data_IF_574636549101
#
_entry.id   IF_574636549101
#
_cell.length_a   1.000
_cell.length_b   1.000
_cell.length_c   1.000
_cell.angle_alpha   90.00
_cell.angle_beta   90.00
_cell.angle_gamma   90.00
#
_symmetry.space_group_name_H-M   'P 1'
#
loop_
_entity.id
_entity.type
_entity.pdbx_description
1 polymer ?
#
# COMPACT_ATOMS: atom_id res chain seq x y z
N UNK A 1 26.10 -36.91 -74.93
CA UNK A 1 25.04 -36.78 -74.62
C UNK A 1 24.67 -35.56 -74.24
N UNK A 2 23.52 -35.38 -75.37
CA UNK A 2 23.06 -34.29 -75.32
C UNK A 2 21.67 -34.05 -74.01
N UNK A 3 22.43 -32.37 -73.19
CA UNK A 3 21.38 -32.80 -71.90
C UNK A 3 20.22 -31.78 -72.68
N UNK A 4 19.04 -32.33 -72.74
CA UNK A 4 18.13 -31.63 -73.49
C UNK A 4 17.51 -30.22 -72.23
N UNK A 5 17.38 -28.78 -72.50
CA UNK A 5 17.69 -28.17 -71.63
C UNK A 5 15.42 -28.27 -71.60
N UNK A 6 15.18 -28.16 -71.30
CA UNK A 6 13.69 -28.49 -70.75
C UNK A 6 13.48 -27.02 -70.42
N UNK A 7 13.02 -25.47 -71.30
CA UNK A 7 12.57 -24.36 -70.53
C UNK A 7 11.55 -24.58 -69.53
N UNK A 8 11.33 -23.54 -68.60
CA UNK A 8 9.66 -23.42 -68.05
C UNK A 8 8.44 -23.25 -68.80
N UNK A 9 7.24 -23.37 -68.56
CA UNK A 9 6.73 -22.80 -69.37
C UNK A 9 5.59 -22.18 -68.74
N UNK A 10 5.19 -21.05 -69.16
CA UNK A 10 4.63 -19.69 -68.40
C UNK A 10 3.68 -20.46 -67.65
N UNK A 11 2.73 -21.48 -67.89
CA UNK A 11 1.72 -21.42 -67.05
C UNK A 11 2.06 -22.39 -66.12
N UNK A 12 3.49 -23.10 -65.69
CA UNK A 12 4.34 -23.62 -64.33
C UNK A 12 4.41 -22.32 -63.47
N UNK A 13 5.20 -21.55 -64.30
CA UNK A 13 5.52 -20.20 -63.39
C UNK A 13 4.74 -19.49 -62.53
N UNK A 14 3.55 -19.80 -63.25
CA UNK A 14 1.95 -19.27 -62.94
C UNK A 14 1.42 -19.97 -61.75
N UNK A 15 1.44 -21.18 -61.90
CA UNK A 15 1.14 -21.81 -60.69
C UNK A 15 2.33 -21.79 -59.78
N UNK A 16 3.25 -22.07 -59.78
CA UNK A 16 4.39 -21.78 -58.67
C UNK A 16 4.09 -20.32 -58.11
N UNK A 17 4.03 -19.52 -58.60
CA UNK A 17 3.45 -18.04 -57.91
C UNK A 17 2.24 -18.36 -56.74
N UNK A 18 1.48 -18.32 -57.51
CA UNK A 18 0.37 -18.73 -56.94
C UNK A 18 -0.06 -19.79 -55.50
N UNK A 19 1.00 -20.54 -55.56
CA UNK A 19 0.94 -22.25 -54.27
C UNK A 19 2.33 -21.43 -53.55
N UNK A 20 3.19 -20.61 -53.94
CA UNK A 20 3.91 -19.33 -52.78
C UNK A 20 3.40 -18.68 -52.39
N UNK A 21 2.35 -17.84 -52.90
CA UNK A 21 1.27 -16.84 -52.34
C UNK A 21 0.63 -17.57 -51.63
N UNK A 22 -0.04 -18.17 -51.63
CA UNK A 22 -1.06 -19.37 -50.45
C UNK A 22 -0.43 -19.57 -49.53
N UNK A 23 1.21 -20.22 -49.51
CA UNK A 23 2.04 -20.61 -48.50
C UNK A 23 2.36 -19.73 -47.61
N UNK A 24 3.06 -17.97 -48.07
CA UNK A 24 3.63 -17.07 -47.34
C UNK A 24 2.35 -16.25 -46.67
N UNK A 25 1.32 -16.64 -47.34
CA UNK A 25 0.13 -16.02 -46.65
C UNK A 25 -0.76 -16.78 -45.30
N UNK A 26 -0.20 -17.99 -45.38
CA UNK A 26 -0.43 -18.71 -44.60
C UNK A 26 0.49 -18.85 -43.25
N UNK A 27 1.40 -18.45 -43.87
CA UNK A 27 3.02 -18.42 -42.77
C UNK A 27 2.99 -16.95 -41.97
N UNK A 28 2.60 -16.11 -42.79
CA UNK A 28 2.18 -14.23 -42.24
C UNK A 28 1.30 -14.46 -41.07
N UNK A 29 -0.30 -15.54 -41.57
CA UNK A 29 -1.38 -15.65 -40.42
C UNK A 29 -0.49 -16.26 -39.07
N UNK A 30 0.22 -17.07 -39.49
CA UNK A 30 0.51 -17.75 -38.19
C UNK A 30 1.71 -17.34 -37.61
N UNK A 31 2.40 -16.64 -38.51
CA UNK A 31 3.42 -15.57 -37.66
C UNK A 31 3.24 -14.15 -36.56
N UNK A 32 1.47 -13.84 -37.29
CA UNK A 32 1.14 -12.64 -36.46
C UNK A 32 0.54 -13.33 -35.63
N UNK A 33 -0.41 -14.47 -35.21
CA UNK A 33 -1.13 -15.16 -34.16
C UNK A 33 -0.06 -15.25 -32.90
N UNK A 34 1.16 -16.21 -33.61
CA UNK A 34 2.49 -16.37 -32.82
C UNK A 34 2.89 -14.73 -32.08
N UNK A 35 3.48 -13.80 -32.54
CA UNK A 35 3.40 -12.67 -32.21
C UNK A 35 2.72 -11.79 -31.31
N UNK A 36 1.40 -12.33 -31.68
CA UNK A 36 0.50 -11.57 -30.91
C UNK A 36 0.49 -12.62 -29.30
N UNK A 37 0.21 -13.85 -29.11
CA UNK A 37 0.17 -14.61 -28.53
C UNK A 37 1.44 -14.73 -27.56
N UNK A 38 2.75 -14.16 -27.93
CA UNK A 38 3.82 -14.32 -27.09
C UNK A 38 3.87 -12.54 -26.78
N UNK A 39 3.42 -11.93 -27.07
CA UNK A 39 3.03 -10.57 -26.90
C UNK A 39 1.97 -10.49 -25.46
N UNK A 40 0.55 -11.05 -25.61
CA UNK A 40 0.14 -11.22 -24.47
C UNK A 40 0.30 -11.68 -23.37
N UNK A 41 1.11 -13.06 -23.41
CA UNK A 41 1.62 -14.25 -22.19
C UNK A 41 2.58 -13.06 -21.51
N UNK A 42 3.61 -12.41 -22.27
CA UNK A 42 4.80 -11.80 -21.93
C UNK A 42 4.05 -10.47 -20.84
N UNK A 43 3.21 -10.49 -21.04
CA UNK A 43 2.44 -9.02 -20.33
C UNK A 43 1.98 -9.46 -18.92
N UNK A 44 1.36 -10.97 -19.36
CA UNK A 44 0.51 -11.45 -18.47
C UNK A 44 1.95 -12.14 -17.35
N UNK A 45 2.69 -12.47 -17.56
CA UNK A 45 4.00 -12.76 -16.67
C UNK A 45 4.31 -11.28 -15.95
N UNK A 46 4.73 -10.18 -16.42
CA UNK A 46 5.01 -8.93 -16.17
C UNK A 46 4.22 -8.64 -15.18
N UNK A 47 2.64 -8.64 -15.36
CA UNK A 47 1.99 -8.21 -14.10
C UNK A 47 1.95 -9.10 -13.10
N UNK A 48 2.10 -10.20 -12.77
CA UNK A 48 1.97 -10.94 -12.07
C UNK A 48 3.42 -11.19 -11.57
N UNK A 49 4.53 -11.16 -12.29
CA UNK A 49 5.64 -10.87 -11.28
C UNK A 49 5.73 -9.43 -10.67
N UNK A 50 5.43 -8.30 -11.21
CA UNK A 50 4.73 -6.83 -10.23
C UNK A 50 4.24 -7.46 -9.28
N UNK A 51 2.66 -8.04 -9.36
CA UNK A 51 1.86 -8.37 -8.14
C UNK A 51 2.81 -9.15 -6.93
N UNK A 52 3.47 -10.05 -7.45
CA UNK A 52 4.26 -10.57 -6.24
C UNK A 52 5.05 -9.85 -5.93
N UNK A 53 5.93 -9.29 -6.17
CA UNK A 53 7.10 -8.34 -5.67
C UNK A 53 6.29 -7.41 -4.57
N UNK A 54 5.23 -6.65 -5.22
CA UNK A 54 4.57 -5.60 -4.55
C UNK A 54 3.70 -6.63 -2.98
N UNK A 55 3.59 -7.17 -3.54
CA UNK A 55 2.77 -8.45 -1.91
C UNK A 55 3.65 -8.51 -1.08
N UNK A 56 4.67 -9.16 -1.61
CA UNK A 56 6.11 -9.40 -0.37
C UNK A 56 6.44 -8.04 0.61
N UNK A 57 6.61 -6.96 -0.68
CA UNK A 57 6.97 -5.56 0.15
C UNK A 57 5.98 -4.91 1.14
N UNK A 58 4.95 -5.28 0.50
CA UNK A 58 3.68 -4.89 1.78
C UNK A 58 3.66 -5.72 2.35
N UNK A 59 3.71 -7.43 2.59
CA UNK A 59 3.93 -8.21 3.68
C UNK A 59 4.68 -7.78 4.70
N UNK A 60 5.79 -7.94 4.29
CA UNK A 60 7.41 -7.41 4.82
C UNK A 60 6.92 -6.28 5.66
N UNK A 61 6.31 -4.81 4.90
CA UNK A 61 5.82 -3.85 6.10
C UNK A 61 4.76 -4.10 7.03
N UNK A 62 3.89 -4.60 6.75
CA UNK A 62 3.26 -5.15 7.72
C UNK A 62 3.56 -6.09 8.81
N UNK A 63 4.10 -6.61 8.58
CA UNK A 63 5.04 -7.96 9.57
C UNK A 63 5.57 -7.28 10.95
N UNK A 64 6.20 -6.11 10.10
CA UNK A 64 7.27 -5.20 10.89
C UNK A 64 5.51 -4.27 11.78
N UNK A 65 4.87 -4.30 11.10
CA UNK A 65 3.97 -2.72 12.11
C UNK A 65 3.99 -3.48 13.12
N UNK A 66 3.57 -1.95 14.04
CA UNK A 66 4.26 -1.88 15.31
C UNK A 66 4.76 -2.37 16.02
N UNK A 67 6.14 -2.21 15.69
CA UNK A 67 7.33 -2.83 16.20
C UNK A 67 8.24 -1.50 17.26
N UNK A 68 8.30 -1.84 18.12
CA UNK A 68 8.39 -0.79 19.30
C UNK A 68 7.91 0.26 19.35
N UNK A 69 6.49 0.48 18.57
CA UNK A 69 5.51 1.90 18.67
C UNK A 69 4.32 1.41 19.46
N UNK A 70 3.56 2.29 19.66
CA UNK A 70 2.21 2.13 21.04
C UNK A 70 1.46 1.09 19.52
N UNK A 71 0.89 0.26 20.06
CA UNK A 71 0.29 -0.81 19.24
C UNK A 71 -1.11 -0.14 18.25
N UNK A 72 -1.40 0.83 18.91
CA UNK A 72 -2.86 1.53 18.23
C UNK A 72 -2.20 2.57 17.23
N UNK A 73 -0.73 2.41 17.05
CA UNK A 73 -0.48 3.11 15.70
C UNK A 73 0.62 2.20 14.80
N UNK A 74 0.12 0.91 14.65
CA UNK A 74 0.53 -0.37 13.97
C UNK A 74 0.04 0.22 12.73
N UNK A 75 -1.01 0.24 12.72
CA UNK A 75 -1.70 0.66 11.03
C UNK A 75 -2.70 1.83 10.98
N UNK A 76 -2.93 2.28 10.03
CA UNK A 76 -3.81 3.46 9.82
C UNK A 76 -4.27 3.17 8.20
N UNK A 77 -5.68 3.79 8.15
CA UNK A 77 -6.03 3.87 6.35
C UNK A 77 -6.88 4.76 6.29
N UNK A 78 -7.25 4.83 4.95
CA UNK A 78 -8.22 5.64 4.37
C UNK A 78 -9.41 4.42 3.57
N UNK A 79 -10.27 4.16 4.13
CA UNK A 79 -11.32 3.15 3.34
C UNK A 79 -12.26 4.08 2.31
N UNK A 80 -11.90 3.97 1.14
CA UNK A 80 -12.54 4.11 -0.33
C UNK A 80 -13.50 3.57 -0.51
N UNK A 81 -15.03 3.30 -0.35
CA UNK A 81 -16.16 2.25 -1.18
C UNK A 81 -16.01 2.54 -2.68
N UNK A 82 -15.47 3.87 -3.39
CA UNK A 82 -15.52 4.31 -4.72
C UNK A 82 -13.99 4.14 -5.38
N UNK A 83 -13.03 3.97 -4.65
CA UNK A 83 -11.59 4.34 -5.49
C UNK A 83 -10.64 3.75 -4.76
N UNK A 84 -9.28 3.76 -4.66
CA UNK A 84 -8.38 2.58 -4.17
C UNK A 84 -8.37 3.63 -3.05
N UNK A 85 -8.01 2.62 -1.45
CA UNK A 85 -7.76 2.94 -0.28
C UNK A 85 -6.31 3.35 0.20
N UNK A 86 -5.81 3.79 0.81
CA UNK A 86 -4.73 4.38 1.17
C UNK A 86 -4.35 3.58 2.86
N UNK A 87 -2.79 2.72 2.15
CA UNK A 87 -2.66 2.34 3.82
C UNK A 87 -1.68 2.98 4.24
N UNK A 88 -1.43 3.05 5.26
CA UNK A 88 -0.64 3.86 6.29
C UNK A 88 0.00 2.15 7.84
N UNK A 89 1.46 2.39 7.39
CA UNK A 89 1.87 1.50 8.20
C UNK A 89 2.97 1.98 9.26
N UNK A 90 2.90 1.54 10.09
CA UNK A 90 4.33 2.20 11.23
C UNK A 90 5.58 1.69 10.51
N UNK A 91 6.70 2.47 10.16
CA UNK A 91 8.02 2.50 9.98
C UNK A 91 8.88 1.99 10.94
N UNK A 92 9.17 0.48 10.89
CA UNK A 92 10.36 -0.24 11.21
C UNK A 92 11.99 0.19 11.34
N UNK A 93 11.80 0.84 9.89
CA UNK A 93 13.25 0.99 9.86
C UNK A 93 13.37 2.13 10.38
N UNK A 94 12.92 3.26 10.69
CA UNK A 94 13.06 4.33 11.61
C UNK A 94 13.16 4.16 13.05
N UNK A 95 13.66 2.81 13.28
CA UNK A 95 13.60 2.06 14.62
C UNK A 95 14.61 1.32 14.54
N UNK A 96 15.77 1.19 15.40
CA UNK A 96 17.02 0.42 16.11
C UNK A 96 16.17 -0.04 17.21
N UNK A 97 16.41 -1.34 17.17
CA UNK A 97 15.97 -2.29 18.55
C UNK A 97 17.00 -2.64 19.12
N UNK A 98 18.61 -1.79 19.05
CA UNK A 98 19.53 -2.43 19.53
C UNK A 98 20.01 -2.39 20.80
N UNK A 99 19.58 -1.65 21.38
CA UNK A 99 19.81 -0.71 22.81
C UNK A 99 18.81 0.02 23.04
N UNK A 100 17.20 -0.10 22.84
CA UNK A 100 16.30 0.69 23.11
C UNK A 100 15.05 -0.25 23.89
N UNK A 101 15.01 0.44 25.08
CA UNK A 101 14.10 -0.18 26.25
C UNK A 101 12.71 -0.07 26.46
N UNK A 102 12.65 1.12 25.66
CA UNK A 102 10.51 1.26 25.71
C UNK A 102 10.43 0.92 24.52
N UNK A 103 9.07 0.35 24.61
CA UNK A 103 8.25 -0.55 23.94
C UNK A 103 7.27 0.15 22.85
N UNK A 104 7.16 1.35 23.26
CA UNK A 104 6.06 2.15 22.82
C UNK A 104 6.98 4.01 22.04
N UNK A 105 7.74 3.50 21.30
CA UNK A 105 8.41 4.59 20.61
C UNK A 105 7.49 5.41 19.84
N UNK A 106 7.45 6.90 20.38
CA UNK A 106 6.35 7.64 19.49
C UNK A 106 7.13 9.45 19.48
N UNK A 107 6.56 10.04 18.53
CA UNK A 107 7.24 11.43 19.37
C UNK A 107 6.42 12.20 19.86
N UNK A 108 6.01 12.93 21.43
CA UNK A 108 5.24 12.83 21.60
C UNK A 108 4.79 14.91 21.47
N UNK A 109 3.52 14.90 21.26
CA UNK A 109 2.83 16.14 20.87
C UNK A 109 3.02 16.73 21.98
N UNK A 110 3.73 17.92 21.88
CA UNK A 110 3.61 18.88 23.40
C UNK A 110 2.72 20.60 23.38
N UNK A 111 2.35 20.14 21.40
CA UNK A 111 1.91 21.53 21.40
C UNK A 111 1.53 21.96 19.58
N UNK A 112 1.15 22.83 18.93
CA UNK A 112 0.97 22.92 17.95
C UNK A 112 0.01 23.33 17.19
N UNK A 113 -0.67 23.75 15.79
CA UNK A 113 -1.53 24.20 15.29
C UNK A 113 -2.19 22.83 14.72
N UNK A 114 -1.76 21.87 15.13
CA UNK A 114 -2.40 20.65 14.44
C UNK A 114 -3.33 20.12 15.83
N UNK A 115 -3.17 20.74 17.05
CA UNK A 115 -3.72 20.05 18.16
C UNK A 115 -5.07 21.08 18.45
N UNK A 116 -6.26 20.68 18.41
CA UNK A 116 -7.29 21.55 18.21
C UNK A 116 -7.82 21.09 19.87
N UNK A 117 -8.22 22.09 20.63
CA UNK A 117 -8.28 22.19 22.39
C UNK A 117 -8.27 21.15 23.05
N UNK A 118 -6.33 21.15 22.43
CA UNK A 118 -5.52 20.07 23.28
C UNK A 118 -5.37 19.11 23.78
N UNK A 119 -6.47 18.78 22.81
CA UNK A 119 -7.00 16.77 22.66
C UNK A 119 -7.32 16.18 21.16
N UNK A 120 -7.59 17.02 20.61
CA UNK A 120 -8.03 16.69 18.85
C UNK A 120 -6.92 16.81 18.19
N UNK A 121 -7.12 15.98 16.44
CA UNK A 121 -5.84 16.17 15.69
C UNK A 121 -6.78 16.88 14.84
N UNK A 122 -5.84 17.85 13.98
CA UNK A 122 -6.35 18.27 12.60
C UNK A 122 -4.74 18.44 11.86
N UNK A 123 -4.45 18.50 10.47
CA UNK A 123 -3.94 19.03 9.48
C UNK A 123 -3.40 20.14 9.85
N UNK A 124 -1.64 20.09 10.32
CA UNK A 124 -0.85 21.40 10.61
C UNK A 124 -0.09 21.22 11.28
N UNK A 125 1.23 21.54 12.13
CA UNK A 125 2.20 22.09 12.87
C UNK A 125 1.83 21.26 14.05
N UNK A 126 2.64 19.83 14.52
CA UNK A 126 2.55 19.18 15.71
C UNK A 126 4.31 19.92 15.94
N UNK A 127 4.29 20.19 17.49
CA UNK A 127 5.54 20.08 18.15
C UNK A 127 5.46 19.35 18.88
N UNK A 128 6.60 18.10 18.27
CA UNK A 128 7.22 17.35 19.25
C UNK A 128 8.53 17.31 20.42
N UNK A 129 8.70 16.63 21.05
CA UNK A 129 9.76 16.42 21.92
C UNK A 129 11.32 16.17 21.48
N UNK A 130 11.20 15.58 20.15
CA UNK A 130 12.30 14.55 19.38
C UNK A 130 11.59 14.49 18.56
N UNK A 131 12.62 14.33 16.95
CA UNK A 131 12.37 13.93 15.75
C UNK A 131 13.29 12.77 15.45
N UNK A 132 13.99 12.19 16.56
CA UNK A 132 14.81 10.68 16.72
C UNK A 132 13.61 9.88 18.06
N UNK A 133 12.97 9.02 17.63
CA UNK A 133 11.92 7.74 18.29
C UNK A 133 13.22 7.33 19.38
N UNK A 134 14.40 6.90 18.90
CA UNK A 134 14.93 6.03 20.44
C UNK A 134 15.16 7.21 21.73
N UNK A 135 15.12 6.47 22.57
CA UNK A 135 15.80 7.50 23.79
C UNK A 135 16.72 7.16 24.21
N UNK A 136 17.32 6.10 24.04
CA UNK A 136 18.43 5.31 24.68
C UNK A 136 19.81 5.73 24.10
N UNK A 137 19.80 5.68 22.38
CA UNK A 137 20.60 5.97 21.81
C UNK A 137 20.04 6.40 20.85
N UNK A 138 19.62 7.72 20.53
CA UNK A 138 19.10 8.40 19.43
C UNK A 138 19.93 8.38 17.68
N UNK A 139 19.42 7.65 17.44
CA UNK A 139 20.14 7.20 15.73
C UNK A 139 19.00 7.38 14.77
N UNK A 140 19.14 8.65 13.86
CA UNK A 140 18.40 9.30 12.95
C UNK A 140 18.10 8.19 11.92
N UNK A 141 17.16 7.75 11.62
CA UNK A 141 16.86 7.33 10.09
C UNK A 141 17.41 7.78 8.84
N UNK A 142 16.38 8.95 8.71
CA UNK A 142 16.50 9.78 7.30
C UNK A 142 17.40 11.28 7.22
N UNK A 143 17.74 11.64 5.77
CA UNK A 143 18.41 12.14 5.82
C UNK A 143 17.25 13.69 5.60
N UNK A 144 16.77 14.21 5.83
CA UNK A 144 15.79 14.81 5.79
C UNK A 144 15.81 16.63 5.04
N UNK A 145 17.32 17.07 5.21
CA UNK A 145 17.99 18.26 4.50
C UNK A 145 18.28 18.05 3.20
N UNK A 146 18.73 16.62 3.02
CA UNK A 146 19.61 16.36 2.05
C UNK A 146 21.15 16.62 2.27
N UNK A 147 21.60 17.19 3.36
CA UNK A 147 23.50 17.22 3.94
C UNK A 147 24.43 16.05 3.54
N UNK A 148 23.69 14.66 3.50
CA UNK A 148 24.23 13.91 3.31
C UNK A 148 24.36 12.86 4.54
N UNK A 149 23.81 13.48 5.99
CA UNK A 149 23.88 13.07 7.20
C UNK A 149 22.12 12.47 7.66
N UNK A 150 21.81 11.45 8.18
CA UNK A 150 20.99 11.54 8.77
C UNK A 150 20.73 12.17 10.19
N UNK A 151 19.13 13.18 10.07
CA UNK A 151 18.79 14.18 10.96
C UNK A 151 17.61 13.75 11.44
N UNK A 152 16.87 13.09 11.08
CA UNK A 152 15.60 12.62 11.65
C UNK A 152 14.77 11.18 11.77
N UNK A 153 13.89 10.55 11.91
CA UNK A 153 13.17 9.20 11.58
C UNK A 153 12.04 10.02 10.94
N UNK A 154 11.58 11.08 10.81
CA UNK A 154 10.32 11.62 10.09
C UNK A 154 11.25 12.45 8.52
N UNK A 155 10.69 11.56 7.52
CA UNK A 155 10.75 11.79 6.24
C UNK A 155 9.65 12.79 5.60
N UNK A 156 9.83 13.38 5.01
CA UNK A 156 8.66 14.49 3.83
C UNK A 156 8.65 13.34 2.85
N UNK A 157 7.39 13.48 2.53
CA UNK A 157 6.65 13.03 1.91
C UNK A 157 6.26 10.96 2.15
N UNK A 158 6.37 10.92 3.10
CA UNK A 158 5.87 9.91 4.28
C UNK A 158 5.03 9.78 4.82
N UNK A 159 4.66 8.67 5.01
CA UNK A 159 3.34 8.90 6.08
C UNK A 159 3.79 8.64 7.51
N UNK A 160 2.69 9.14 8.62
CA UNK A 160 2.59 9.56 9.38
C UNK A 160 1.54 9.01 10.58
N UNK A 161 1.36 8.05 11.45
CA UNK A 161 0.19 7.72 12.42
C UNK A 161 0.24 8.66 13.97
N UNK A 162 -0.67 9.47 13.99
CA UNK A 162 -1.13 9.88 14.91
C UNK A 162 -2.29 9.16 16.06
N UNK A 163 -1.91 8.93 16.87
CA UNK A 163 -2.46 8.28 18.53
C UNK A 163 -2.22 8.89 19.60
N UNK A 164 -3.18 7.99 20.23
CA UNK A 164 -2.91 8.66 21.97
C UNK A 164 -2.81 7.30 22.37
N UNK A 165 -1.68 7.25 22.70
CA UNK A 165 -1.02 6.14 23.38
C UNK A 165 -1.31 5.57 25.03
N UNK A 166 -2.01 6.53 25.56
CA UNK A 166 -2.52 5.96 26.60
C UNK A 166 -4.36 5.74 26.53
N UNK A 167 -5.02 5.90 25.64
CA UNK A 167 -5.99 6.14 25.46
C UNK A 167 -6.46 5.61 23.61
N UNK A 168 -5.83 4.21 23.92
CA UNK A 168 -5.77 3.87 22.08
C UNK A 168 -7.59 3.45 21.58
N UNK A 169 -8.41 3.62 22.16
CA UNK A 169 -9.89 3.48 22.16
C UNK A 169 -10.42 4.63 21.71
N UNK A 170 -9.69 5.68 21.38
CA UNK A 170 -9.85 6.80 20.65
C UNK A 170 -9.30 6.70 18.86
N UNK A 171 -8.59 5.56 18.73
CA UNK A 171 -8.24 5.27 17.53
C UNK A 171 -6.81 6.00 17.13
N UNK A 172 -7.00 6.06 15.66
CA UNK A 172 -5.75 6.58 15.19
C UNK A 172 -6.21 7.75 14.56
N UNK A 173 -5.52 8.48 13.62
CA UNK A 173 -5.27 9.60 12.37
C UNK A 173 -4.37 9.23 11.59
N UNK A 174 -4.18 10.15 10.44
CA UNK A 174 -2.85 8.83 9.70
C UNK A 174 -2.95 10.40 8.33
N UNK A 175 -1.68 10.72 8.06
CA UNK A 175 -1.53 11.28 6.83
C UNK A 175 -0.57 11.40 6.34
N UNK A 176 0.26 12.39 5.40
CA UNK A 176 1.46 12.84 5.16
C UNK A 176 2.40 13.84 5.89
N UNK A 177 3.52 13.64 5.90
CA UNK A 177 4.28 14.78 6.11
C UNK A 177 4.62 16.02 4.88
N UNK A 178 4.43 17.17 5.66
CA UNK A 178 4.48 17.87 4.39
C UNK A 178 6.28 18.72 4.66
N UNK A 179 6.51 18.71 5.80
CA UNK A 179 7.95 19.61 6.34
C UNK A 179 8.37 18.96 7.73
N UNK A 180 9.58 19.00 8.04
CA UNK A 180 10.43 18.52 9.30
C UNK A 180 10.87 19.86 9.92
N UNK A 181 11.08 20.32 10.59
CA UNK A 181 12.02 21.82 10.93
C UNK A 181 12.84 20.89 12.36
N UNK A 182 13.94 20.84 11.79
CA UNK A 182 14.92 20.75 12.22
C UNK A 182 15.98 21.67 13.90
N UNK A 183 15.56 22.64 13.38
CA UNK A 183 15.77 23.72 14.34
C UNK A 183 14.89 23.63 15.75
N UNK A 184 13.56 23.43 15.48
CA UNK A 184 12.72 23.34 16.83
C UNK A 184 11.64 22.46 16.17
N UNK A 185 12.09 21.33 16.47
CA UNK A 185 11.41 19.78 16.88
C UNK A 185 9.80 19.67 16.40
N UNK A 186 9.54 20.14 14.90
CA UNK A 186 8.18 19.63 14.59
C UNK A 186 8.16 19.09 13.47
N UNK A 187 6.90 18.63 12.83
CA UNK A 187 6.52 17.75 11.82
C UNK A 187 5.11 18.81 11.64
N UNK A 188 5.32 18.89 10.17
CA UNK A 188 3.77 19.24 9.36
C UNK A 188 3.17 18.31 8.73
N UNK A 189 1.84 17.88 8.88
CA UNK A 189 1.29 16.83 8.54
C UNK A 189 -0.33 17.42 7.56
N UNK A 190 -0.03 16.63 6.77
CA UNK A 190 -1.59 17.03 6.05
C UNK A 190 -2.32 15.74 6.24
N UNK A 191 -3.43 15.42 7.03
CA UNK A 191 -4.13 14.19 7.35
C UNK A 191 -4.59 13.97 5.53
N UNK A 192 -4.87 12.46 6.00
CA UNK A 192 -5.44 11.96 4.82
C UNK A 192 -7.33 11.47 5.54
N UNK A 193 -7.10 10.61 6.88
CA UNK A 193 -8.05 9.87 7.11
C UNK A 193 -8.06 10.53 8.71
N UNK A 194 -9.32 10.67 9.27
CA UNK A 194 -9.36 10.54 10.73
C UNK A 194 -8.86 11.95 11.57
N UNK A 195 -9.89 12.56 12.96
CA UNK A 195 -9.71 12.61 13.38
C UNK A 195 -9.21 11.70 14.80
N UNK A 196 -8.65 11.83 16.06
CA UNK A 196 -8.85 10.95 17.16
C UNK A 196 -10.60 11.03 17.50
N UNK A 197 -10.78 10.24 18.03
CA UNK A 197 -12.05 9.91 18.62
C UNK A 197 -12.30 10.71 20.13
N UNK A 198 -13.42 10.92 20.54
CA UNK A 198 -13.45 11.57 21.35
C UNK A 198 -12.87 10.46 22.92
N UNK A 199 -12.26 12.13 23.64
CA UNK A 199 -11.31 11.34 24.87
C UNK A 199 -12.34 10.96 25.56
N UNK A 200 -11.76 9.10 26.03
CA UNK A 200 -12.73 8.59 26.79
C UNK A 200 -12.56 9.26 28.26
N UNK A 201 -13.70 9.12 29.08
CA UNK A 201 -13.91 9.54 30.62
C UNK A 201 -12.81 8.56 31.74
N UNK A 202 -12.03 8.22 30.45
CA UNK A 202 -10.23 7.04 31.27
C UNK A 202 -9.84 8.47 32.06
N UNK A 203 -9.35 7.53 33.52
CA UNK A 203 -8.12 8.44 34.50
C UNK A 203 -6.82 8.38 33.73
N UNK A 204 -6.95 7.39 32.17
CA UNK A 204 -5.46 7.65 32.04
C UNK A 204 -5.28 9.01 31.23
N UNK A 205 -4.31 9.67 31.35
CA UNK A 205 -3.48 11.01 30.74
C UNK A 205 -3.42 10.69 29.27
N UNK A 206 -3.83 12.01 28.36
CA UNK A 206 -4.18 11.90 27.42
C UNK A 206 -1.83 11.88 26.73
N UNK A 207 -1.68 10.77 25.90
CA UNK A 207 -0.28 11.09 25.55
C UNK A 207 -0.56 10.57 23.89
N UNK A 208 -0.35 12.10 23.63
CA UNK A 208 -0.37 12.07 22.03
C UNK A 208 0.76 11.93 21.41
N UNK A 209 0.81 11.15 20.57
CA UNK A 209 2.35 10.83 19.66
C UNK A 209 2.41 10.27 18.19
N UNK A 210 2.96 10.74 17.66
CA UNK A 210 3.19 10.28 15.98
C UNK A 210 4.41 9.87 15.92
N UNK A 211 4.02 8.86 14.90
CA UNK A 211 4.97 7.77 14.64
C UNK A 211 4.72 7.96 13.28
N UNK A 212 6.21 8.07 12.51
CA UNK A 212 6.45 7.46 11.12
C UNK A 212 5.79 6.67 10.70
N UNK A 213 5.18 6.48 9.32
CA UNK A 213 4.78 5.48 8.83
C UNK A 213 4.96 5.30 7.19
N UNK A 214 5.37 4.37 6.80
CA UNK A 214 4.87 3.97 5.15
C UNK A 214 3.79 4.39 4.92
N UNK A 215 3.29 4.88 3.70
CA UNK A 215 1.94 4.90 3.12
C UNK A 215 2.45 4.44 1.45
N UNK A 216 1.08 3.85 1.28
CA UNK A 216 0.92 3.08 0.18
C UNK A 216 -0.51 3.72 -0.24
N UNK A 217 -0.48 4.29 -1.35
CA UNK A 217 -1.34 4.80 -1.86
C UNK A 217 -1.83 4.81 -4.10
N UNK A 218 -2.62 4.76 -4.64
CA UNK A 218 -3.16 4.53 -5.77
C UNK A 218 -2.62 5.86 -6.60
N UNK A 219 -1.96 6.15 -7.53
CA UNK A 219 -2.37 8.03 -8.33
C UNK A 219 -3.30 7.81 -9.27
N UNK A 220 -3.95 8.94 -9.62
CA UNK A 220 -4.81 8.96 -10.68
C UNK A 220 -4.10 8.23 -12.12
N UNK A 221 -2.65 8.12 -12.28
CA UNK A 221 -1.94 7.92 -13.17
C UNK A 221 -2.09 5.63 -13.07
N UNK A 222 -2.83 4.99 -12.18
CA UNK A 222 -2.43 4.10 -12.04
C UNK A 222 -0.95 3.25 -11.19
N UNK A 223 -0.76 4.19 -10.66
CA UNK A 223 0.76 3.93 -10.37
C UNK A 223 0.37 4.02 -8.72
N UNK A 224 1.11 2.81 -8.07
CA UNK A 224 1.12 2.79 -6.69
C UNK A 224 2.51 3.36 -5.97
N UNK A 225 2.44 4.05 -5.21
CA UNK A 225 3.05 4.93 -5.02
C UNK A 225 3.55 4.50 -3.14
N UNK A 226 4.78 4.42 -2.57
CA UNK A 226 5.33 4.26 -1.45
C UNK A 226 6.39 5.21 -1.09
N UNK A 227 5.34 6.04 -0.12
CA UNK A 227 6.12 7.61 0.15
C UNK A 227 6.43 8.65 -0.58
N UNK A 228 4.98 8.82 -1.73
CA UNK A 228 5.42 9.67 -2.69
C UNK A 228 5.63 9.16 -3.46
N UNK A 229 7.23 7.69 -3.69
CA UNK A 229 7.47 7.43 -4.96
C UNK A 229 6.95 6.39 -5.66
N UNK A 230 6.62 6.34 -6.64
CA UNK A 230 6.29 5.53 -8.13
C UNK A 230 7.05 4.14 -7.95
N UNK A 231 6.54 3.23 -6.91
CA UNK A 231 6.99 1.30 -7.14
C UNK A 231 6.64 0.44 -8.19
N UNK A 232 5.47 0.93 -8.47
CA UNK A 232 4.80 0.54 -9.69
C UNK A 232 4.28 0.80 -10.37
N UNK A 233 3.85 0.82 -11.66
CA UNK A 233 2.81 1.40 -12.79
C UNK A 233 1.96 -0.09 -13.12
N UNK A 234 0.67 -0.03 -13.62
CA UNK A 234 -0.20 -0.47 -14.29
C UNK A 234 -1.13 -1.54 -13.03
N UNK A 235 -1.29 -0.84 -11.83
CA UNK A 235 -1.64 -1.00 -10.45
C UNK A 235 -3.23 -0.20 -10.37
N UNK A 236 -4.35 -0.88 -10.44
CA UNK A 236 -5.73 0.26 -10.64
C UNK A 236 -6.04 0.13 -9.78
N UNK A 237 -5.83 -1.26 -8.64
CA UNK A 237 -6.65 -1.11 -7.44
C UNK A 237 -5.79 -1.59 -6.44
N UNK A 238 -5.87 -0.92 -4.56
CA UNK A 238 -5.33 -1.76 -3.82
C UNK A 238 -6.73 -1.29 -2.86
N UNK A 239 -7.08 -2.36 -2.36
CA UNK A 239 -7.92 -2.61 -1.09
C UNK A 239 -7.63 -3.23 0.30
N UNK A 240 -8.06 -2.89 1.17
CA UNK A 240 -7.54 -3.48 2.53
C UNK A 240 -9.05 -3.56 3.76
N UNK A 241 -8.82 -4.90 4.07
CA UNK A 241 -9.76 -5.17 5.10
C UNK A 241 -8.88 -5.45 6.34
N UNK A 242 -9.04 -4.82 7.25
CA UNK A 242 -8.75 -4.92 8.91
C UNK A 242 -9.49 -5.61 9.90
N UNK A 243 -8.66 -6.87 10.49
CA UNK A 243 -9.75 -7.94 11.67
C UNK A 243 -9.57 -7.37 12.64
N UNK A 244 -10.35 -7.06 13.71
CA UNK A 244 -10.08 -6.42 14.79
C UNK A 244 -10.81 -7.20 15.73
N UNK A 245 -9.82 -7.59 17.08
CA UNK A 245 -10.57 -8.70 17.92
C UNK A 245 -10.89 -8.25 19.07
N UNK A 246 -11.79 -8.01 19.33
CA UNK A 246 -12.75 -6.66 20.25
C UNK A 246 -13.03 -7.27 21.52
N UNK A 247 -13.69 -9.13 21.28
CA UNK A 247 -13.32 -9.11 23.07
C UNK A 247 -12.37 -9.83 23.81
N UNK A 248 -11.05 -9.79 22.95
CA UNK A 248 -9.64 -10.14 23.22
C UNK A 248 -9.65 -11.73 23.35
N UNK A 249 -10.33 -12.24 22.78
CA UNK A 249 -10.40 -14.23 22.89
C UNK A 249 -9.45 -14.50 21.77
N UNK A 250 -8.65 -13.61 21.45
CA UNK A 250 -7.77 -14.42 20.22
C UNK A 250 -8.55 -14.99 19.13
N UNK A 251 -9.85 -14.92 18.60
CA UNK A 251 -10.07 -15.11 17.50
C UNK A 251 -10.72 -14.22 16.82
N UNK A 252 -11.02 -14.47 15.80
CA UNK A 252 -11.72 -13.16 15.10
C UNK A 252 -13.07 -13.76 14.41
N UNK A 253 -14.09 -12.68 15.09
CA UNK A 253 -15.77 -13.59 15.01
C UNK A 253 -16.35 -12.65 14.18
N UNK A 254 -17.76 -12.73 13.94
CA UNK A 254 -18.45 -12.08 12.26
C UNK A 254 -19.22 -10.91 13.60
N UNK A 255 -18.33 -9.92 12.68
CA UNK A 255 -18.68 -8.38 13.25
C UNK A 255 -17.34 -7.59 12.81
N UNK A 256 -16.07 -8.58 13.19
CA UNK A 256 -14.93 -8.16 13.59
C UNK A 256 -13.95 -7.42 12.38
N UNK A 257 -15.24 -7.89 11.22
CA UNK A 257 -14.10 -7.07 9.70
C UNK A 257 -14.31 -5.76 9.69
N UNK A 258 -13.29 -5.04 9.00
CA UNK A 258 -13.63 -3.87 8.62
C UNK A 258 -13.04 -3.40 7.11
N UNK A 259 -14.38 -2.60 6.24
CA UNK A 259 -13.25 -2.84 5.04
C UNK A 259 -13.96 -4.02 4.18
N UNK A 260 -14.48 -5.08 4.71
CA UNK A 260 -14.39 -6.29 4.19
C UNK A 260 -15.37 -6.41 2.57
N UNK A 261 -16.24 -5.58 2.83
CA UNK A 261 -17.75 -5.47 2.08
C UNK A 261 -19.04 -6.28 2.48
N UNK A 262 -18.82 -6.51 3.78
CA UNK A 262 -19.20 -7.59 4.46
C UNK A 262 -19.91 -6.76 5.58
N UNK A 263 -18.63 -6.29 6.61
CA UNK A 263 -19.25 -5.95 7.66
C UNK A 263 -18.90 -4.13 7.30
N UNK A 264 -18.33 -3.64 8.48
CA UNK A 264 -18.41 -1.93 8.32
C UNK A 264 -17.22 -1.67 7.67
N UNK A 265 -17.33 -0.28 6.95
CA UNK A 265 -15.94 0.34 6.53
C UNK A 265 -15.03 0.68 7.80
N UNK A 266 -13.78 0.30 7.09
CA UNK A 266 -12.79 0.45 8.25
C UNK A 266 -12.82 2.32 8.56
N UNK A 267 -12.92 2.50 9.58
CA UNK A 267 -12.24 3.76 10.44
C UNK A 267 -11.81 3.95 11.21
N UNK A 268 -10.12 4.51 11.32
CA UNK A 268 -9.35 4.10 11.51
C UNK A 268 -9.77 5.16 13.01
N UNK A 269 -10.94 6.44 12.95
CA UNK A 269 -10.75 7.11 14.20
C UNK A 269 -12.24 6.32 14.93
N UNK A 270 -11.57 6.58 16.38
CA UNK A 270 -12.38 5.77 17.22
C UNK A 270 -12.34 3.75 17.77
N UNK A 271 -11.38 3.54 16.54
CA UNK A 271 -11.75 1.75 16.25
C UNK A 271 -9.92 1.93 17.20
N UNK A 272 -10.05 1.07 18.32
CA UNK A 272 -8.45 0.62 18.87
C UNK A 272 -7.84 0.01 17.69
N UNK A 273 -6.98 -0.06 17.41
CA UNK A 273 -5.90 -0.74 16.48
C UNK A 273 -4.77 -1.37 17.27
N UNK A 274 -5.04 -1.58 18.53
CA UNK A 274 -4.41 -2.14 19.66
C UNK A 274 -4.91 -3.81 19.67
N UNK A 275 -6.13 -3.69 19.13
CA UNK A 275 -7.08 -4.97 18.74
C UNK A 275 -6.76 -5.77 17.61
N UNK A 276 -6.26 -4.35 16.46
CA UNK A 276 -5.93 -5.34 14.94
C UNK A 276 -5.11 -6.50 15.47
N UNK A 277 -5.40 -7.47 14.63
CA UNK A 277 -4.67 -8.88 14.44
C UNK A 277 -4.36 -9.41 12.73
N UNK A 278 -5.17 -8.94 12.29
CA UNK A 278 -4.62 -9.42 10.53
C UNK A 278 -5.13 -8.37 10.06
N UNK A 279 -4.14 -8.46 8.76
CA UNK A 279 -4.90 -7.50 7.60
C UNK A 279 -4.71 -7.68 6.42
N UNK A 280 -5.94 -7.77 5.70
CA UNK A 280 -5.82 -8.03 4.49
C UNK A 280 -6.18 -7.33 3.37
N UNK A 281 -5.29 -7.50 2.40
CA UNK A 281 -4.58 -6.59 1.50
C UNK A 281 -4.87 -7.00 0.03
N UNK A 282 -5.74 -6.83 -0.87
CA UNK A 282 -6.37 -7.22 -2.54
C UNK A 282 -5.36 -6.16 -3.75
N UNK A 283 -4.31 -6.59 -4.24
CA UNK A 283 -3.92 -5.36 -5.49
C UNK A 283 -4.45 -6.08 -6.27
N UNK A 284 -4.79 -4.94 -7.30
CA UNK A 284 -5.35 -5.50 -8.68
C UNK A 284 -4.17 -4.96 -9.81
N UNK A 285 -3.26 -5.39 -10.23
CA UNK A 285 -2.55 -5.48 -11.23
C UNK A 285 -3.02 -5.54 -12.40
N UNK A 286 -2.77 -4.69 -13.45
CA UNK A 286 -3.26 -5.30 -15.18
C UNK A 286 -2.53 -5.01 -16.12
N UNK A 287 -2.51 -5.62 -17.38
CA UNK A 287 -1.68 -5.46 -18.25
C UNK A 287 -1.66 -4.38 -18.98
N UNK A 288 -0.07 -3.74 -19.71
CA UNK A 288 0.48 -2.69 -20.12
C UNK A 288 -0.60 -2.40 -21.15
N UNK A 289 -0.85 -3.51 -22.09
CA UNK A 289 -1.82 -3.20 -22.83
C UNK A 289 -3.08 -3.47 -23.32
N UNK A 290 -4.36 -3.19 -23.51
CA UNK A 290 -5.56 -4.23 -24.16
C UNK A 290 -5.18 -5.13 -25.04
N UNK A 291 -5.70 -6.30 -24.77
CA UNK A 291 -5.59 -7.55 -25.53
C UNK A 291 -6.65 -7.39 -26.63
N UNK A 292 -6.72 -7.03 -27.67
CA UNK A 292 -7.96 -7.30 -28.66
C UNK A 292 -8.50 -8.80 -28.37
N UNK A 293 -7.93 -9.61 -28.44
CA UNK A 293 -9.03 -11.18 -27.81
C UNK A 293 -9.72 -11.12 -26.85
N UNK A 294 -9.79 -9.88 -26.09
CA UNK A 294 -10.44 -9.59 -24.73
C UNK A 294 -11.21 -8.59 -24.57
N UNK A 295 -12.03 -8.75 -25.71
CA UNK A 295 -12.55 -6.89 -25.85
C UNK A 295 -13.46 -6.95 -24.76
N UNK A 296 -13.84 -7.88 -23.85
CA UNK A 296 -14.72 -7.81 -22.68
C UNK A 296 -13.78 -7.81 -21.22
N UNK A 297 -12.64 -8.07 -21.74
CA UNK A 297 -12.16 -7.71 -20.34
C UNK A 297 -12.93 -6.10 -19.13
N UNK A 298 -13.23 -7.11 -17.87
CA UNK A 298 -13.79 -5.94 -16.89
C UNK A 298 -12.85 -5.79 -16.17
N UNK A 299 -12.78 -4.61 -15.17
CA UNK A 299 -12.56 -4.31 -13.61
C UNK A 299 -12.31 -5.07 -12.67
N UNK A 300 -11.67 -5.78 -11.69
CA UNK A 300 -12.10 -6.36 -10.68
C UNK A 300 -12.80 -5.87 -9.66
N UNK A 301 -14.02 -6.32 -8.60
CA UNK A 301 -14.42 -6.44 -7.41
C UNK A 301 -13.29 -6.55 -6.84
N UNK A 302 -12.82 -5.68 -5.34
CA UNK A 302 -12.02 -5.93 -4.64
C UNK A 302 -12.51 -5.72 -2.93
N UNK A 303 -12.93 -6.25 -2.23
CA UNK A 303 -13.17 -6.05 -0.70
C UNK A 303 -14.45 -5.14 -0.87
N UNK A 304 -14.86 -4.64 0.06
CA UNK A 304 -15.95 -3.49 -0.37
C UNK A 304 -16.12 -2.58 -1.04
N UNK A 305 -14.95 -2.48 -2.29
CA UNK A 305 -15.08 -1.87 -3.91
C UNK A 305 -15.69 -2.95 -5.12
N UNK A 306 -16.77 -2.07 -5.36
CA UNK A 306 -17.24 -2.80 -6.79
C UNK A 306 -15.84 -2.29 -7.85
N UNK A 307 -15.41 -3.06 -8.72
CA UNK A 307 -15.23 -2.61 -10.10
C UNK A 307 -15.93 -1.82 -11.33
N UNK A 308 -15.25 -0.79 -11.79
CA UNK A 308 -15.78 0.78 -12.27
C UNK A 308 -16.52 -0.38 -13.55
N UNK A 309 -18.12 0.37 -13.80
CA UNK A 309 -18.63 -0.62 -14.72
C UNK A 309 -18.08 0.11 -16.25
N UNK A 310 -18.17 -1.10 -17.42
CA UNK A 310 -17.46 -1.01 -18.43
C UNK A 310 -16.68 -2.31 -19.23
N UNK A 311 -16.03 -2.30 -20.17
CA UNK A 311 -15.27 -3.13 -20.63
C UNK A 311 -14.22 -2.60 -21.17
N UNK A 312 -12.71 -2.89 -20.69
CA UNK A 312 -11.59 -2.01 -21.87
C UNK A 312 -10.32 -2.96 -22.31
N UNK A 313 -10.52 -4.49 -22.25
CA UNK A 313 -9.86 -5.10 -22.65
C UNK A 313 -8.75 -6.04 -22.32
N UNK A 314 -8.77 -5.20 -20.95
CA UNK A 314 -7.17 -5.53 -20.04
C UNK A 314 -7.28 -6.75 -19.38
N UNK A 315 -6.34 -6.93 -19.11
CA UNK A 315 -6.34 -8.59 -18.81
C UNK A 315 -5.66 -8.23 -16.95
N UNK A 316 -6.40 -8.73 -16.11
CA UNK A 316 -6.42 -7.94 -14.72
C UNK A 316 -5.34 -9.29 -13.91
N UNK A 317 -5.07 -9.19 -12.73
CA UNK A 317 -4.25 -9.97 -11.83
C UNK A 317 -4.49 -9.23 -10.38
N UNK A 318 -5.32 -10.39 -9.56
CA UNK A 318 -5.39 -10.02 -8.26
C UNK A 318 -4.78 -10.63 -7.37
N UNK A 319 -3.67 -9.95 -6.76
CA UNK A 319 -2.97 -10.58 -5.58
C UNK A 319 -3.86 -9.96 -4.03
N UNK A 320 -4.16 -11.20 -3.79
CA UNK A 320 -4.50 -11.32 -1.84
C UNK A 320 -3.94 -11.63 -1.13
N UNK A 321 -3.13 -11.03 -0.14
CA UNK A 321 -2.69 -11.55 1.27
C UNK A 321 -3.19 -11.65 2.54
N UNK A 322 -3.36 -12.33 3.46
CA UNK A 322 -3.17 -12.12 4.70
C UNK A 322 -2.37 -12.20 5.74
N UNK A 323 -2.36 -11.24 6.43
CA UNK A 323 -1.40 -11.00 7.52
C UNK A 323 -1.66 -10.05 8.23
N UNK A 324 -1.04 -11.54 9.43
CA UNK A 324 -0.86 -11.62 10.86
C UNK A 324 -0.23 -10.25 11.41
N UNK A 325 -0.46 -9.36 12.27
CA UNK A 325 0.57 -8.24 12.39
C UNK A 325 1.30 -8.85 13.87
N UNK A 326 2.47 -8.71 13.76
CA UNK A 326 2.76 -9.80 15.12
C UNK A 326 3.25 -8.95 16.16
N UNK A 327 3.64 -7.67 16.20
CA UNK A 327 4.22 -6.42 17.23
C UNK A 327 2.76 -5.77 18.08
N UNK A 328 1.29 -6.76 17.94
CA UNK A 328 0.37 -6.42 17.94
C UNK A 328 -0.17 -7.35 18.99
N UNK A 329 -0.90 -7.14 20.14
CA UNK A 329 -2.03 -7.87 20.90
C UNK A 329 -1.23 -8.62 21.60
N UNK A 330 -0.03 -8.61 21.76
CA UNK A 330 1.09 -9.41 22.25
C UNK A 330 1.22 -9.15 23.39
N UNK A 331 1.48 -7.23 24.08
CA UNK A 331 2.17 -6.98 25.22
C UNK A 331 1.36 -6.29 26.24
N UNK A 332 1.70 -7.15 27.21
CA UNK A 332 1.06 -6.88 28.51
C UNK A 332 1.05 -5.14 28.57
N UNK A 333 0.11 -4.68 28.56
CA UNK A 333 -0.01 -3.11 29.30
C UNK A 333 0.57 -2.92 30.85
N UNK A 334 2.23 -2.98 30.64
CA UNK A 334 2.20 -2.78 32.16
C UNK A 334 1.82 -1.14 32.40
N UNK A 335 0.98 -1.35 33.12
CA UNK A 335 0.40 0.21 33.48
C UNK A 335 1.77 0.55 34.83
#
# INVERSE_FOLDING_TARGET
>A
MDVRQQGFSLAELMVVVVLLGVLVAGVMSSFTTQKKSVSVNSQIVDAQQSARLLGDLLEEDIRHAGLLVPESAALCGVDNTNAPDVLFVSDAAAIRPDDEINTSLGARIGGGSGLVGGNNVQSGVFTVDSLVLEQATPDPAYDTDADGTADSDFRVGAGVIVTDAGNPTRGSACGTITAVNLAGPSVTVTLDSGALGALPGSPDPVDMVVVPAHVYRITGAMQLQRNGMTIAGDVEDLQVAVFVDLDDDRTIDVGEYRGDGVGANFDPSGTDMSLAREVRTNLVVRTRLDDPDNPNGRFQDAENRAGPAGADGFRRRTYSSTVMLRNVGGRVSTV
#
